data_IF_424330169586
#
_entry.id   IF_424330169586
#
_cell.length_a   1.000
_cell.length_b   1.000
_cell.length_c   1.000
_cell.angle_alpha   90.00
_cell.angle_beta   90.00
_cell.angle_gamma   90.00
#
_symmetry.space_group_name_H-M   'P 1'
#
loop_
_entity.id
_entity.type
_entity.pdbx_description
1 polymer ?
#
# COMPACT_ATOMS: atom_id res chain seq x y z
N UNK A 1 -23.51 31.12 -36.52
CA UNK A 1 -23.24 32.25 -35.30
C UNK A 1 -23.40 31.61 -33.92
N UNK A 2 -22.39 31.23 -33.47
CA UNK A 2 -22.77 30.93 -31.91
C UNK A 2 -23.26 29.47 -31.35
N UNK A 3 -22.77 28.46 -31.40
CA UNK A 3 -21.78 27.86 -29.88
C UNK A 3 -22.62 27.80 -28.86
N UNK A 4 -23.09 26.88 -28.19
CA UNK A 4 -21.63 26.33 -27.46
C UNK A 4 -22.27 25.06 -27.07
N UNK A 5 -20.89 23.90 -27.64
CA UNK A 5 -20.86 22.54 -26.96
C UNK A 5 -20.58 22.53 -26.09
N UNK A 6 -21.69 21.74 -25.24
CA UNK A 6 -21.14 21.55 -23.75
C UNK A 6 -20.14 20.03 -23.47
N UNK A 7 -18.78 20.83 -23.70
CA UNK A 7 -17.97 20.08 -23.23
C UNK A 7 -18.40 19.59 -21.95
N UNK A 8 -18.17 18.24 -22.03
CA UNK A 8 -18.45 17.42 -20.21
C UNK A 8 -16.75 17.77 -20.30
N UNK A 9 -16.15 18.62 -19.36
CA UNK A 9 -15.49 18.22 -18.99
C UNK A 9 -15.26 17.31 -17.69
N UNK A 10 -15.09 16.08 -17.97
CA UNK A 10 -14.98 14.52 -16.81
C UNK A 10 -13.39 15.01 -16.13
N UNK A 11 -13.61 16.25 -15.33
CA UNK A 11 -11.97 16.75 -14.14
C UNK A 11 -11.97 15.06 -14.03
N UNK A 12 -11.00 14.51 -14.27
CA UNK A 12 -10.27 12.91 -13.64
C UNK A 12 -10.05 13.62 -12.79
N UNK A 13 -10.82 13.13 -11.31
CA UNK A 13 -10.18 13.21 -9.68
C UNK A 13 -9.54 12.25 -9.69
N UNK A 14 -8.12 12.60 -9.71
CA UNK A 14 -7.06 11.87 -9.14
C UNK A 14 -7.58 11.59 -8.04
N UNK A 15 -8.04 10.34 -7.44
CA UNK A 15 -8.40 10.00 -6.09
C UNK A 15 -7.10 9.84 -5.55
N UNK A 16 -6.90 10.64 -4.88
CA UNK A 16 -5.86 10.65 -3.91
C UNK A 16 -5.99 9.31 -2.96
N UNK A 17 -5.48 8.14 -2.86
CA UNK A 17 -6.06 7.32 -2.26
C UNK A 17 -4.77 7.57 -0.85
N UNK A 18 -5.48 8.16 0.36
CA UNK A 18 -4.65 8.03 1.35
C UNK A 18 -4.14 6.79 1.92
N UNK A 19 -3.20 6.52 2.07
CA UNK A 19 -3.00 5.19 2.77
C UNK A 19 -2.37 5.51 4.58
N UNK A 20 -2.85 4.11 5.00
CA UNK A 20 -2.38 4.34 6.17
C UNK A 20 -1.36 3.13 7.01
N UNK A 21 -0.82 3.26 7.56
CA UNK A 21 -0.05 2.30 8.98
C UNK A 21 -0.87 1.52 9.39
N UNK A 22 -1.33 0.32 9.53
CA UNK A 22 -2.35 -0.42 10.37
C UNK A 22 -1.61 -0.54 11.42
N UNK A 23 -0.30 -0.57 11.58
CA UNK A 23 0.27 -0.46 13.27
C UNK A 23 0.95 0.66 13.78
N UNK A 24 0.65 2.19 13.38
CA UNK A 24 1.30 3.27 13.93
C UNK A 24 0.15 4.36 13.47
N UNK A 25 -0.90 4.31 12.55
CA UNK A 25 -1.43 4.82 12.54
C UNK A 25 -0.90 6.29 11.66
N UNK A 26 0.12 6.00 10.83
CA UNK A 26 0.32 7.33 10.38
C UNK A 26 -0.26 7.03 8.89
N UNK A 27 -0.40 8.00 8.45
CA UNK A 27 -0.45 8.45 6.89
C UNK A 27 0.91 8.64 5.90
N UNK A 28 0.77 7.64 4.87
CA UNK A 28 2.05 7.03 3.88
C UNK A 28 1.44 8.07 2.77
N UNK A 29 1.24 9.18 1.76
CA UNK A 29 1.61 9.35 0.68
C UNK A 29 2.01 8.76 -0.70
N UNK A 30 0.59 7.68 -1.08
CA UNK A 30 1.00 7.14 -2.70
C UNK A 30 0.78 8.46 -3.66
N UNK A 31 1.97 8.96 -3.90
CA UNK A 31 1.74 10.54 -4.86
C UNK A 31 2.48 9.32 -5.90
N UNK A 32 1.41 9.82 -7.40
CA UNK A 32 2.17 8.88 -8.33
C UNK A 32 3.55 9.36 -9.18
N UNK A 33 4.19 10.75 -8.51
CA UNK A 33 4.88 10.78 -9.24
C UNK A 33 6.15 11.08 -8.54
N UNK A 34 5.82 10.84 -6.92
CA UNK A 34 7.90 10.71 -6.28
C UNK A 34 6.75 10.62 -4.61
N UNK A 35 6.52 9.13 -4.84
CA UNK A 35 6.43 8.74 -3.61
C UNK A 35 7.54 8.15 -2.97
N UNK A 36 7.86 9.18 -1.92
CA UNK A 36 9.18 9.08 -0.97
C UNK A 36 9.26 7.92 0.15
N UNK A 37 8.12 7.26 0.06
CA UNK A 37 8.11 6.34 1.00
C UNK A 37 7.21 5.11 0.52
N UNK A 38 8.19 3.78 0.63
CA UNK A 38 8.08 2.59 0.44
C UNK A 38 7.20 2.09 1.59
N UNK A 39 6.12 0.85 1.68
CA UNK A 39 5.52 -0.05 2.43
C UNK A 39 5.38 -1.15 2.27
N UNK A 40 5.32 -1.72 3.19
CA UNK A 40 4.74 -3.43 2.73
C UNK A 40 3.40 -3.75 2.70
N UNK A 41 3.06 -4.11 1.72
CA UNK A 41 1.46 -4.50 1.45
C UNK A 41 1.34 -6.20 1.57
N UNK A 42 0.49 -6.42 2.36
CA UNK A 42 0.04 -7.96 2.74
C UNK A 42 -1.54 -7.70 2.26
N UNK A 43 -1.83 -8.91 1.38
CA UNK A 43 -3.28 -9.58 1.14
C UNK A 43 -3.01 -10.84 1.24
N UNK A 44 -4.31 -11.17 2.07
CA UNK A 44 -4.55 -12.24 2.44
C UNK A 44 -5.50 -13.13 2.74
N UNK A 45 -5.95 -13.95 1.87
CA UNK A 45 -7.31 -14.84 1.54
C UNK A 45 -7.31 -15.76 2.47
N UNK A 46 -7.92 -15.80 3.47
CA UNK A 46 -8.37 -17.21 4.80
C UNK A 46 -9.50 -18.61 3.78
N UNK A 47 -8.52 -19.68 3.45
CA UNK A 47 -8.85 -20.43 2.94
C UNK A 47 -9.70 -21.29 4.78
N UNK A 48 -10.77 -22.21 4.56
CA UNK A 48 -11.37 -23.18 4.95
C UNK A 48 -10.76 -24.04 6.14
N UNK A 49 -9.23 -23.93 6.74
CA UNK A 49 -8.44 -24.57 7.30
C UNK A 49 -8.21 -23.84 8.73
N UNK A 50 -8.04 -22.26 8.59
CA UNK A 50 -7.65 -21.43 9.53
C UNK A 50 -9.05 -21.43 10.41
N UNK A 51 -8.51 -20.19 11.36
CA UNK A 51 -9.45 -19.77 12.58
C UNK A 51 -10.09 -18.70 11.68
N UNK A 52 -9.59 -18.43 10.39
CA UNK A 52 -10.45 -17.06 9.71
C UNK A 52 -11.48 -17.28 8.75
N UNK A 53 -12.09 -18.34 8.69
CA UNK A 53 -12.06 -18.95 7.20
C UNK A 53 -12.92 -18.15 6.60
N UNK A 54 -12.97 -17.60 4.80
CA UNK A 54 -13.53 -16.66 4.40
C UNK A 54 -13.19 -15.40 4.85
N UNK A 55 -12.47 -14.52 5.55
CA UNK A 55 -11.79 -13.54 5.68
C UNK A 55 -10.94 -13.15 4.80
N UNK A 56 -11.06 -12.01 4.38
CA UNK A 56 -9.67 -11.44 3.74
C UNK A 56 -9.30 -10.03 4.25
N UNK A 57 -7.73 -10.26 4.47
CA UNK A 57 -7.54 -9.59 5.11
C UNK A 57 -6.16 -8.43 4.40
N UNK A 58 -6.74 -7.45 4.60
CA UNK A 58 -5.43 -6.08 3.39
C UNK A 58 -4.45 -5.18 4.82
N UNK A 59 -3.18 -5.45 4.78
CA UNK A 59 -2.71 -4.71 5.59
C UNK A 59 -1.81 -3.94 5.16
N UNK A 60 -1.44 -2.57 5.16
CA UNK A 60 -0.44 -1.70 4.70
C UNK A 60 0.95 -1.35 6.08
N UNK A 61 2.34 -1.56 6.01
CA UNK A 61 3.13 -1.78 7.23
C UNK A 61 4.54 -0.71 6.75
N UNK A 62 4.16 0.64 7.75
CA UNK A 62 5.55 1.27 7.16
C UNK A 62 6.61 0.86 7.24
N UNK A 63 7.63 1.34 6.51
CA UNK A 63 9.58 0.62 6.58
C UNK A 63 9.54 0.83 8.41
N UNK A 64 9.11 1.55 9.09
CA UNK A 64 9.83 1.83 10.65
C UNK A 64 9.38 1.24 11.58
N UNK A 65 7.87 0.71 10.69
CA UNK A 65 6.97 -0.41 11.94
C UNK A 65 7.35 -1.75 11.35
N UNK A 66 7.69 -1.80 9.83
CA UNK A 66 7.81 -3.07 9.61
C UNK A 66 9.11 -3.65 9.98
N UNK A 67 10.68 -2.61 9.87
CA UNK A 67 11.92 -2.93 11.02
C UNK A 67 11.74 -3.01 12.64
N UNK A 68 10.77 -2.55 12.93
CA UNK A 68 10.14 -3.24 14.46
C UNK A 68 9.52 -4.46 14.12
N UNK A 69 8.78 -4.21 13.54
CA UNK A 69 7.74 -6.20 13.32
C UNK A 69 8.80 -7.30 13.00
N UNK A 70 9.69 -7.17 12.07
CA UNK A 70 11.04 -8.59 11.97
C UNK A 70 11.52 -8.35 13.22
N UNK A 71 11.45 -7.83 14.16
CA UNK A 71 12.47 -8.04 15.18
C UNK A 71 12.02 -8.83 15.96
N UNK A 72 10.62 -9.22 16.19
CA UNK A 72 10.07 -9.96 16.40
C UNK A 72 10.16 -11.50 15.95
N UNK A 73 10.26 -11.55 15.15
CA UNK A 73 10.27 -13.30 14.88
C UNK A 73 11.29 -14.09 14.99
N UNK A 74 10.40 -15.09 15.07
CA UNK A 74 11.80 -16.04 15.60
C UNK A 74 13.24 -16.56 14.65
N UNK A 75 12.51 -16.78 13.29
CA UNK A 75 12.80 -16.78 11.97
C UNK A 75 13.18 -15.32 11.00
N UNK A 76 14.66 -15.07 11.25
CA UNK A 76 15.18 -13.59 10.67
C UNK A 76 14.92 -13.55 9.08
N UNK A 77 14.24 -12.61 8.86
CA UNK A 77 14.33 -12.23 7.58
C UNK A 77 15.37 -12.53 6.48
N UNK A 78 14.97 -13.20 5.01
CA UNK A 78 15.90 -13.67 4.37
C UNK A 78 16.23 -12.32 3.44
N UNK A 79 17.57 -12.02 3.43
CA UNK A 79 17.80 -10.26 2.67
C UNK A 79 18.89 -10.75 1.54
N UNK A 80 18.03 -10.06 0.45
CA UNK A 80 19.04 -10.52 -1.07
C UNK A 80 19.27 -9.15 -1.53
N UNK A 81 20.24 -8.48 -1.27
CA UNK A 81 20.90 -7.10 -1.99
C UNK A 81 20.38 -7.10 -3.68
N UNK A 82 20.21 -6.74 -4.28
CA UNK A 82 20.22 -6.48 -5.77
C UNK A 82 21.53 -5.91 -6.17
N UNK A 83 22.39 -6.18 -7.01
CA UNK A 83 23.61 -5.84 -7.46
C UNK A 83 23.39 -4.77 -8.30
N UNK A 84 22.16 -5.06 -9.29
CA UNK A 84 21.89 -4.10 -10.37
C UNK A 84 20.65 -3.35 -10.01
N UNK A 85 20.64 -2.19 -10.35
CA UNK A 85 19.97 -1.01 -10.08
C UNK A 85 19.98 -0.50 -11.86
N UNK A 86 19.61 -1.39 -12.84
CA UNK A 86 19.34 -0.65 -14.24
C UNK A 86 18.75 0.38 -14.65
#
# INVERSE_FOLDING_TARGET
MKSSEKVQTEENKMIHKKVYCNLCGKEMIVDQVVSKQDYLFIQKDWGYFSKKDGEDHTIRICESCYDQWIQTFKVPVTRKKQTELL
#
